data_IF_833751334714
#
_entry.id   IF_833751334714
#
_cell.length_a   1.000
_cell.length_b   1.000
_cell.length_c   1.000
_cell.angle_alpha   90.00
_cell.angle_beta   90.00
_cell.angle_gamma   90.00
#
_symmetry.space_group_name_H-M   'P 1'
#
loop_
_entity.id
_entity.type
_entity.pdbx_description
1 polymer ?
#
# COMPACT_ATOMS: atom_id res chain seq x y z
N UNK A 1 32.46 1.01 2.08
CA UNK A 1 31.62 2.35 2.52
C UNK A 1 31.10 2.68 1.23
N UNK A 2 29.83 2.69 0.93
CA UNK A 2 28.97 3.33 -0.15
C UNK A 2 28.19 4.68 0.88
N UNK A 3 29.04 5.36 0.94
CA UNK A 3 28.82 6.82 0.97
C UNK A 3 27.49 7.52 0.35
N UNK A 4 26.49 8.06 1.06
CA UNK A 4 25.60 8.99 0.14
C UNK A 4 25.94 9.97 -0.95
N UNK A 5 27.41 9.99 -0.98
CA UNK A 5 27.41 10.94 -1.89
C UNK A 5 28.62 10.19 -3.21
N UNK A 6 28.35 8.65 -2.76
CA UNK A 6 28.47 7.65 -4.12
C UNK A 6 27.94 7.96 -5.22
N UNK A 7 28.60 7.32 -6.21
CA UNK A 7 27.87 7.49 -7.82
C UNK A 7 26.48 6.57 -7.78
N UNK A 8 26.93 5.10 -6.59
CA UNK A 8 25.09 4.42 -6.39
C UNK A 8 24.31 5.50 -6.05
N UNK A 9 24.58 6.00 -4.63
CA UNK A 9 23.68 6.69 -4.09
C UNK A 9 22.93 7.82 -5.23
N UNK A 10 23.49 8.70 -5.84
CA UNK A 10 23.07 9.71 -6.86
C UNK A 10 21.71 9.07 -7.81
N UNK A 11 21.90 7.48 -8.07
CA UNK A 11 21.53 6.73 -8.93
C UNK A 11 20.26 6.39 -8.58
N UNK A 12 19.93 5.93 -7.08
CA UNK A 12 18.82 5.49 -6.70
C UNK A 12 17.97 7.02 -6.47
N UNK A 13 18.97 8.09 -5.79
CA UNK A 13 17.87 9.13 -5.66
C UNK A 13 17.46 9.72 -7.08
N UNK A 14 18.38 9.44 -7.90
CA UNK A 14 17.77 9.93 -9.47
C UNK A 14 15.91 9.06 -9.92
N UNK A 15 16.28 7.68 -9.76
CA UNK A 15 15.54 6.30 -9.90
C UNK A 15 14.08 7.13 -8.89
N UNK A 16 14.36 7.49 -7.36
CA UNK A 16 13.34 7.52 -6.55
C UNK A 16 12.41 8.72 -7.34
N UNK A 17 12.89 10.28 -7.54
CA UNK A 17 12.76 10.99 -8.43
C UNK A 17 11.71 10.75 -9.69
N UNK A 18 12.33 9.96 -10.46
CA UNK A 18 11.75 9.48 -11.33
C UNK A 18 10.34 8.99 -11.39
N UNK A 19 10.60 7.69 -10.00
CA UNK A 19 9.31 7.21 -9.93
C UNK A 19 8.41 8.28 -9.41
N UNK A 20 8.97 8.98 -8.68
CA UNK A 20 7.76 9.94 -8.01
C UNK A 20 7.01 11.18 -8.99
N UNK A 21 7.74 11.35 -9.97
CA UNK A 21 7.09 12.37 -11.03
C UNK A 21 6.39 11.20 -11.90
N UNK A 22 6.20 9.84 -12.37
CA UNK A 22 5.67 9.02 -12.88
C UNK A 22 4.38 8.60 -12.09
N UNK A 23 4.58 8.82 -10.80
CA UNK A 23 2.85 8.25 -9.98
C UNK A 23 2.62 9.65 -9.57
N UNK A 24 3.04 10.87 -9.68
CA UNK A 24 2.30 12.03 -9.70
C UNK A 24 1.35 11.85 -10.80
N UNK A 25 2.15 11.66 -12.18
CA UNK A 25 1.11 11.54 -13.18
C UNK A 25 0.12 10.74 -13.66
N UNK A 26 0.34 9.26 -12.89
CA UNK A 26 -0.54 8.35 -13.16
C UNK A 26 -1.71 9.24 -12.24
N UNK A 27 -1.61 9.28 -11.16
CA UNK A 27 -2.59 10.18 -9.93
C UNK A 27 -3.38 11.36 -10.90
N UNK A 28 -2.48 12.20 -11.48
CA UNK A 28 -3.12 13.28 -12.50
C UNK A 28 -4.38 12.85 -13.14
N UNK A 29 -3.51 11.73 -14.06
CA UNK A 29 -4.05 11.71 -15.24
C UNK A 29 -5.60 10.84 -14.98
N UNK A 30 -6.18 10.13 -13.77
CA UNK A 30 -6.99 10.09 -13.40
C UNK A 30 -7.82 10.78 -12.96
N UNK A 31 -8.72 10.85 -13.93
CA UNK A 31 -9.89 12.31 -13.95
C UNK A 31 -10.94 11.25 -12.39
N UNK A 32 -10.64 10.25 -12.42
CA UNK A 32 -11.84 10.11 -11.02
C UNK A 32 -11.10 10.05 -9.98
N UNK A 33 -9.72 10.77 -9.22
CA UNK A 33 -9.06 11.38 -8.51
C UNK A 33 -9.06 12.35 -8.48
N UNK A 34 -9.79 13.53 -9.41
CA UNK A 34 -10.67 14.88 -9.07
C UNK A 34 -11.52 14.92 -7.88
N UNK A 35 -12.17 13.73 -7.83
CA UNK A 35 -13.20 13.63 -6.69
C UNK A 35 -12.60 13.26 -4.78
N UNK A 36 -11.21 13.12 -5.13
CA UNK A 36 -10.62 12.43 -3.46
C UNK A 36 -10.56 13.85 -2.87
N UNK A 37 -10.59 13.45 -1.94
CA UNK A 37 -10.35 14.25 -1.09
C UNK A 37 -8.59 15.37 -0.75
N UNK A 38 -8.46 16.18 -0.71
CA UNK A 38 -7.11 16.64 -1.24
C UNK A 38 -5.84 16.01 0.13
N UNK A 39 -6.38 15.62 1.54
CA UNK A 39 -6.14 14.95 2.31
C UNK A 39 -5.36 13.71 1.93
N UNK A 40 -6.27 12.91 0.86
CA UNK A 40 -6.53 11.70 0.64
C UNK A 40 -4.67 11.77 -0.52
N UNK A 41 -5.03 12.68 -1.30
CA UNK A 41 -4.19 12.77 -2.63
C UNK A 41 -2.92 12.77 -1.82
N UNK A 42 -2.75 14.67 -1.25
CA UNK A 42 -1.58 14.64 -0.28
C UNK A 42 -1.06 13.02 0.37
N UNK A 43 -1.48 12.58 1.25
CA UNK A 43 -1.09 11.07 1.62
C UNK A 43 -0.36 10.19 0.75
N UNK A 44 -1.32 10.30 -0.54
CA UNK A 44 -0.67 9.39 -1.12
C UNK A 44 1.00 9.60 -2.38
N UNK A 45 0.47 11.54 -2.59
CA UNK A 45 1.61 11.91 -3.07
C UNK A 45 3.40 11.55 -2.15
N UNK A 46 3.00 12.04 -1.09
CA UNK A 46 4.14 11.95 -0.01
C UNK A 46 4.80 10.74 0.12
N UNK A 47 4.13 9.50 -0.08
CA UNK A 47 4.71 8.07 0.15
C UNK A 47 6.06 8.34 -0.32
N UNK A 48 6.14 8.51 -1.33
CA UNK A 48 7.56 8.10 -2.12
C UNK A 48 9.04 9.36 -1.52
N UNK A 49 8.75 10.50 -1.50
CA UNK A 49 9.36 11.09 -0.83
C UNK A 49 9.58 11.43 0.58
N UNK A 50 8.30 10.82 1.45
CA UNK A 50 9.14 9.63 2.63
C UNK A 50 9.99 8.74 2.48
N UNK A 51 9.63 7.58 1.75
CA UNK A 51 10.18 6.49 1.56
C UNK A 51 12.00 7.17 1.04
N UNK A 52 11.96 7.77 0.01
CA UNK A 52 13.13 8.81 -0.14
C UNK A 52 14.10 9.35 1.41
N UNK A 53 13.17 9.87 1.93
CA UNK A 53 14.10 10.53 3.18
C UNK A 53 14.59 9.56 4.13
N UNK A 54 13.76 8.49 4.40
CA UNK A 54 13.92 7.85 5.39
C UNK A 54 15.48 6.62 4.87
N UNK A 55 15.18 6.83 3.14
CA UNK A 55 16.39 5.40 3.20
C UNK A 55 17.86 6.90 2.95
N UNK A 56 17.44 8.09 2.61
CA UNK A 56 18.79 8.71 2.59
C UNK A 56 18.89 8.70 4.01
N UNK A 57 18.25 9.24 5.32
CA UNK A 57 18.69 9.38 7.01
C UNK A 57 18.97 7.40 6.94
N UNK A 58 18.60 6.66 6.77
CA UNK A 58 19.48 5.38 7.40
C UNK A 58 21.20 5.61 6.64
N UNK A 59 21.32 5.90 5.28
CA UNK A 59 22.27 5.42 4.15
C UNK A 59 23.45 6.67 5.50
N UNK A 60 23.15 7.82 5.82
CA UNK A 60 23.87 8.78 6.35
C UNK A 60 24.12 8.31 8.16
N UNK A 61 23.48 7.52 8.70
CA UNK A 61 23.72 6.61 10.07
C UNK A 61 24.60 5.76 9.83
N UNK A 62 24.70 5.14 8.51
CA UNK A 62 25.56 3.98 8.49
C UNK A 62 27.05 4.84 7.74
N UNK A 63 26.87 6.03 7.17
CA UNK A 63 28.04 6.82 7.20
C UNK A 63 28.84 7.08 8.64
N UNK A 64 27.85 7.62 9.28
CA UNK A 64 28.64 7.77 10.99
C UNK A 64 29.18 6.41 11.69
N UNK A 65 28.96 5.38 11.00
CA UNK A 65 29.61 4.09 11.62
C UNK A 65 28.03 3.77 12.77
N UNK A 66 27.00 3.98 12.27
CA UNK A 66 25.58 3.03 13.11
C UNK A 66 25.45 1.49 12.30
N UNK A 67 25.46 0.35 13.28
CA UNK A 67 25.10 -0.96 12.69
C UNK A 67 24.11 -1.03 11.58
N UNK A 68 24.51 -1.41 10.09
CA UNK A 68 23.77 -1.54 8.56
C UNK A 68 23.03 -2.32 9.35
N UNK A 69 22.63 -3.61 9.96
CA UNK A 69 22.02 -4.42 10.21
C UNK A 69 21.27 -4.49 11.35
N UNK A 70 20.87 -3.58 12.44
CA UNK A 70 19.73 -3.23 12.94
C UNK A 70 18.95 -2.16 12.85
N UNK A 71 19.78 -0.96 12.11
CA UNK A 71 18.93 -0.03 11.60
C UNK A 71 18.02 -0.46 10.26
N UNK A 72 18.75 -1.55 9.51
CA UNK A 72 17.81 -1.99 8.53
C UNK A 72 16.70 -3.02 8.96
N UNK A 73 16.94 -3.46 9.93
CA UNK A 73 15.37 -4.50 10.53
C UNK A 73 14.40 -3.54 11.40
N UNK A 74 15.01 -2.45 12.03
CA UNK A 74 14.52 -1.23 12.41
C UNK A 74 13.38 -0.87 11.15
N UNK A 75 13.56 -0.66 10.24
CA UNK A 75 13.35 0.28 8.68
C UNK A 75 12.35 -0.84 8.76
N UNK A 76 12.65 -2.09 8.41
CA UNK A 76 11.51 -3.15 8.08
C UNK A 76 10.40 -3.02 9.08
N UNK A 77 10.33 -3.19 10.02
CA UNK A 77 9.42 -3.59 11.37
C UNK A 77 8.58 -2.21 11.78
N UNK A 78 9.03 -1.45 12.29
CA UNK A 78 8.52 -0.33 12.12
C UNK A 78 7.90 0.37 11.10
N UNK A 79 8.78 1.27 10.18
CA UNK A 79 8.56 1.95 8.97
C UNK A 79 7.30 0.91 8.47
N UNK A 80 7.74 -0.32 8.04
CA UNK A 80 6.40 -0.85 7.60
C UNK A 80 4.77 -0.66 8.33
N UNK A 81 5.18 -0.66 9.60
CA UNK A 81 3.57 -0.99 10.62
C UNK A 81 3.32 0.58 10.58
N UNK A 82 4.36 1.50 10.55
CA UNK A 82 3.62 3.01 10.37
C UNK A 82 2.97 3.01 9.16
N UNK A 83 3.60 2.56 7.89
CA UNK A 83 3.05 2.68 6.63
C UNK A 83 1.54 1.78 6.70
N UNK A 84 1.39 1.01 7.06
CA UNK A 84 0.22 0.07 7.05
C UNK A 84 -0.71 0.82 8.31
N UNK A 85 -0.28 1.57 8.92
CA UNK A 85 -1.47 2.34 10.07
C UNK A 85 -1.92 3.30 9.09
N UNK A 86 -0.72 4.46 8.54
CA UNK A 86 -1.25 6.00 7.72
C UNK A 86 -2.36 5.01 6.59
N UNK A 87 -2.03 4.14 5.80
CA UNK A 87 -2.32 3.71 4.97
C UNK A 87 -3.88 3.31 5.31
N UNK A 88 -4.41 2.41 6.43
CA UNK A 88 -5.10 1.66 6.91
C UNK A 88 -6.60 2.96 7.37
N UNK A 89 -5.72 3.65 8.03
CA UNK A 89 -6.78 4.92 8.33
C UNK A 89 -6.99 6.01 7.50
N UNK A 90 -6.47 5.92 6.21
CA UNK A 90 -7.04 6.70 5.16
C UNK A 90 -8.01 5.66 4.10
N UNK A 91 -7.51 4.30 3.95
CA UNK A 91 -8.59 3.45 2.81
C UNK A 91 -9.78 3.70 3.60
N UNK A 92 -10.72 3.94 4.21
CA UNK A 92 -12.11 4.89 4.65
C UNK A 92 -12.48 5.53 3.65
N UNK A 93 -11.33 6.90 3.73
CA UNK A 93 -11.77 7.89 3.07
C UNK A 93 -11.56 8.10 1.42
N UNK A 94 -11.09 7.27 0.85
CA UNK A 94 -11.03 7.00 -0.68
C UNK A 94 -11.93 6.08 -0.90
N UNK A 95 -12.66 7.57 -1.85
CA UNK A 95 -13.46 7.16 -3.08
C UNK A 95 -13.20 6.40 -4.17
N UNK A 96 -14.36 6.24 -4.48
CA UNK A 96 -14.14 4.98 -5.97
C UNK A 96 -13.05 5.26 -6.95
N UNK A 97 -11.87 4.66 -7.50
CA UNK A 97 -10.78 5.29 -8.32
C UNK A 97 -10.37 4.02 -9.10
N UNK A 98 -8.74 4.25 -9.94
CA UNK A 98 -8.37 3.56 -10.72
C UNK A 98 -6.80 3.46 -10.36
N UNK A 99 -6.76 4.03 -9.04
CA UNK A 99 -5.51 4.78 -8.97
C UNK A 99 -4.96 4.25 -7.45
N UNK A 100 -6.35 4.36 -6.58
CA UNK A 100 -5.69 4.22 -5.02
C UNK A 100 -6.65 3.42 -4.56
N UNK A 101 -6.37 2.37 -3.44
CA UNK A 101 -6.97 1.36 -2.79
C UNK A 101 -7.19 0.21 -3.37
N UNK A 102 -7.93 -0.65 -3.01
CA UNK A 102 -8.60 -2.14 -2.94
C UNK A 102 -8.81 -2.58 -4.09
N UNK A 103 -8.70 -2.55 -5.36
CA UNK A 103 -9.12 -2.43 -7.00
C UNK A 103 -9.38 -3.75 -7.21
N UNK A 104 -10.15 -4.42 -7.36
CA UNK A 104 -10.42 -5.50 -7.70
C UNK A 104 -11.72 -5.31 -8.14
N UNK A 105 -11.95 -6.23 -9.42
CA UNK A 105 -13.16 -6.23 -10.16
C UNK A 105 -14.38 -5.78 -9.58
N UNK A 106 -14.63 -6.63 -8.81
CA UNK A 106 -16.20 -5.94 -8.20
C UNK A 106 -15.90 -4.88 -7.08
N UNK A 107 -15.03 -4.53 -6.57
CA UNK A 107 -14.81 -3.17 -6.21
C UNK A 107 -14.82 -1.76 -6.78
N UNK A 108 -14.52 -2.00 -8.32
CA UNK A 108 -14.30 -1.05 -9.12
C UNK A 108 -15.74 -0.82 -9.92
N UNK A 109 -16.54 -2.05 -9.42
CA UNK A 109 -17.63 -1.58 -10.45
C UNK A 109 -19.04 -1.29 -9.63
N UNK A 110 -19.11 -1.80 -8.32
CA UNK A 110 -19.66 -1.77 -7.28
C UNK A 110 -19.50 -0.71 -5.87
N UNK A 111 -19.57 0.99 -6.11
CA UNK A 111 -19.30 1.90 -5.25
C UNK A 111 -20.11 1.72 -3.87
N UNK A 112 -20.67 0.53 -3.46
CA UNK A 112 -20.90 0.13 -2.13
C UNK A 112 -20.23 -0.80 -1.71
N UNK A 113 -19.69 -1.44 -2.51
CA UNK A 113 -18.73 -3.25 -2.46
C UNK A 113 -17.13 -2.03 -1.61
N UNK A 114 -17.11 -1.10 -2.68
CA UNK A 114 -16.17 -0.21 -2.21
C UNK A 114 -15.90 0.22 -1.30
N UNK A 115 -17.17 0.70 -0.64
CA UNK A 115 -17.16 1.85 0.46
C UNK A 115 -16.85 0.68 1.86
N UNK A 116 -17.77 -0.79 1.49
CA UNK A 116 -17.39 -1.39 2.58
C UNK A 116 -16.10 -2.03 2.41
N UNK A 117 -15.72 -2.55 1.58
CA UNK A 117 -14.14 -2.95 1.45
C UNK A 117 -13.24 -2.07 2.24
N UNK A 118 -13.16 -0.87 1.80
CA UNK A 118 -12.10 -0.11 2.19
C UNK A 118 -12.49 0.71 3.68
N UNK A 119 -13.80 0.29 4.32
CA UNK A 119 -13.56 0.33 5.73
C UNK A 119 -13.30 -0.48 6.65
N UNK A 120 -13.76 -1.96 6.36
CA UNK A 120 -13.70 -3.15 6.84
C UNK A 120 -11.59 -3.43 6.91
N UNK A 121 -11.27 -2.90 5.92
CA UNK A 121 -9.67 -3.46 5.31
C UNK A 121 -9.26 -2.10 6.13
N UNK A 122 -9.24 -1.33 6.08
CA UNK A 122 -8.98 -0.06 6.72
C UNK A 122 -8.54 -0.39 8.60
N UNK A 123 -9.67 -1.20 9.11
CA UNK A 123 -9.19 -1.83 10.64
C UNK A 123 -8.15 -2.72 10.67
N UNK A 124 -8.05 -3.52 9.55
CA UNK A 124 -7.49 -4.57 9.77
C UNK A 124 -5.92 -4.06 9.16
N UNK A 125 -5.56 -3.10 8.23
CA UNK A 125 -4.07 -2.73 7.97
C UNK A 125 -3.77 -2.24 9.05
N UNK A 126 -4.41 -1.13 10.12
CA UNK A 126 -4.13 -0.93 10.67
C UNK A 126 -3.77 -1.42 12.15
N UNK A 127 -4.66 -2.83 12.44
CA UNK A 127 -4.33 -3.96 13.71
C UNK A 127 -2.66 -4.22 12.80
N UNK A 128 -2.66 -5.06 11.58
CA UNK A 128 -1.27 -5.57 10.92
C UNK A 128 -0.28 -4.52 10.85
N UNK A 129 -0.76 -3.14 11.12
CA UNK A 129 0.48 -2.26 11.31
C UNK A 129 0.90 -2.36 12.62
N UNK A 130 0.17 -2.19 13.80
CA UNK A 130 1.18 -2.53 15.14
C UNK A 130 1.40 -3.33 15.33
N UNK A 131 0.61 -4.57 14.66
CA UNK A 131 1.26 -6.10 15.46
C UNK A 131 2.71 -6.40 14.59
N UNK A 132 2.51 -5.76 13.29
CA UNK A 132 4.29 -5.81 12.79
C UNK A 132 5.01 -4.93 13.70
N UNK A 133 4.84 -4.02 14.32
CA UNK A 133 5.55 -2.83 14.99
C UNK A 133 6.02 -3.28 16.37
N UNK A 134 5.06 -4.26 16.74
CA UNK A 134 5.51 -5.38 18.10
C UNK A 134 6.09 -6.44 17.41
N UNK A 135 6.30 -6.69 16.43
CA UNK A 135 7.41 -8.16 15.94
C UNK A 135 8.76 -7.16 15.98
N UNK A 136 8.81 -6.04 15.74
CA UNK A 136 10.01 -5.47 15.86
C UNK A 136 10.90 -5.35 17.02
N UNK A 137 9.92 -5.79 18.03
CA UNK A 137 10.74 -5.45 19.56
C UNK A 137 11.42 -6.91 19.90
N UNK A 138 11.32 -7.86 19.16
CA UNK A 138 11.99 -9.05 18.93
C UNK A 138 12.35 -9.88 17.88
N UNK A 139 12.72 -8.90 16.67
CA UNK A 139 13.95 -8.67 15.35
C UNK A 139 14.28 -9.75 15.54
N UNK A 140 15.25 -9.97 16.32
CA UNK A 140 15.84 -11.15 16.38
C UNK A 140 15.03 -12.63 15.56
N UNK A 141 13.97 -12.76 16.75
CA UNK A 141 13.75 -13.90 16.58
C UNK A 141 12.94 -14.23 15.41
N UNK A 142 13.13 -15.78 14.73
CA UNK A 142 12.25 -16.26 13.40
C UNK A 142 10.92 -16.06 14.06
N UNK A 143 10.31 -16.55 14.76
CA UNK A 143 9.15 -16.20 14.98
C UNK A 143 8.33 -14.84 15.09
N UNK A 144 9.28 -14.23 15.37
CA UNK A 144 8.93 -12.46 15.19
C UNK A 144 8.67 -12.20 13.34
N UNK A 145 9.72 -12.82 12.98
CA UNK A 145 9.71 -12.68 11.21
C UNK A 145 8.70 -13.40 10.90
N UNK A 146 7.97 -14.19 11.29
CA UNK A 146 7.07 -15.58 10.66
C UNK A 146 5.76 -14.83 10.70
N UNK A 147 5.64 -14.06 11.74
CA UNK A 147 4.44 -13.50 12.38
C UNK A 147 4.09 -12.12 12.13
N UNK A 148 5.10 -11.57 11.50
CA UNK A 148 5.11 -10.11 10.68
C UNK A 148 4.96 -10.52 9.33
N UNK A 149 5.36 -11.62 8.31
CA UNK A 149 5.24 -11.77 6.90
C UNK A 149 3.75 -12.31 7.14
N UNK A 150 3.11 -13.03 8.15
CA UNK A 150 1.71 -13.72 8.16
C UNK A 150 0.76 -12.40 8.21
N UNK A 151 0.96 -11.41 9.03
CA UNK A 151 0.11 -10.42 9.38
C UNK A 151 -0.18 -9.40 7.98
N UNK A 152 1.29 -9.09 7.47
CA UNK A 152 0.92 -8.30 5.99
C UNK A 152 0.10 -9.27 5.01
N UNK A 153 0.67 -10.61 5.29
CA UNK A 153 -0.11 -10.88 4.25
C UNK A 153 -1.93 -11.71 4.41
N UNK A 154 -1.91 -11.55 5.60
CA UNK A 154 -3.42 -11.53 6.25
C UNK A 154 -4.24 -10.31 6.01
N UNK A 155 -3.98 -9.30 6.10
CA UNK A 155 -4.51 -7.88 6.00
C UNK A 155 -5.11 -7.63 4.15
N UNK A 156 -3.83 -8.19 3.08
CA UNK A 156 -4.52 -8.47 1.82
C UNK A 156 -4.86 -9.21 1.61
N UNK A 157 -5.28 -10.85 2.27
CA UNK A 157 -6.18 -11.61 1.96
C UNK A 157 -6.93 -11.21 2.56
N UNK A 158 -7.40 -11.26 3.45
CA UNK A 158 -8.81 -11.12 4.51
C UNK A 158 -9.50 -9.64 3.86
N UNK A 159 -8.41 -8.43 3.21
CA UNK A 159 -9.60 -7.56 2.35
C UNK A 159 -10.07 -7.53 1.19
N UNK A 160 -9.46 -8.60 0.25
CA UNK A 160 -9.78 -8.72 -0.69
C UNK A 160 -10.80 -10.26 -0.62
N UNK A 161 -11.34 -11.04 0.22
CA UNK A 161 -11.91 -12.16 0.91
C UNK A 161 -13.47 -11.72 1.32
N UNK A 162 -12.88 -10.39 1.94
CA UNK A 162 -14.17 -9.73 2.46
C UNK A 162 -15.02 -8.98 1.03
N UNK A 163 -14.17 -8.21 0.16
CA UNK A 163 -14.73 -7.73 -0.97
C UNK A 163 -15.74 -8.97 -1.68
N UNK A 164 -14.83 -9.80 -1.63
CA UNK A 164 -15.32 -11.28 -2.79
C UNK A 164 -16.67 -11.68 -1.96
N UNK A 165 -16.61 -11.82 -0.78
CA UNK A 165 -17.95 -12.39 -0.15
C UNK A 165 -19.15 -11.31 0.22
N UNK A 166 -18.77 -10.40 0.13
CA UNK A 166 -19.50 -8.93 -0.32
C UNK A 166 -19.97 -8.96 -1.50
N UNK A 167 -19.47 -9.05 -2.83
CA UNK A 167 -20.06 -9.41 -4.09
C UNK A 167 -20.70 -10.07 -4.42
N UNK A 168 -20.45 -11.62 -3.22
CA UNK A 168 -21.15 -12.86 -3.39
C UNK A 168 -22.86 -13.37 -3.16
N UNK A 169 -22.89 -12.18 -1.81
CA UNK A 169 -23.87 -11.79 -1.10
C UNK A 169 -25.10 -11.13 -2.01
N UNK A 170 -24.40 -10.19 -2.73
CA UNK A 170 -24.81 -9.43 -3.32
C UNK A 170 -25.88 -10.23 -4.86
N UNK A 171 -25.20 -10.53 -5.51
CA UNK A 171 -25.72 -11.78 -6.33
C UNK A 171 -26.78 -12.52 -5.97
N UNK A 172 -26.69 -13.17 -4.90
CA UNK A 172 -27.28 -14.13 -4.09
C UNK A 172 -28.90 -13.82 -3.47
N UNK A 173 -28.78 -12.16 -2.86
CA UNK A 173 -29.97 -11.48 -3.04
C UNK A 173 -30.77 -10.58 -4.27
N UNK A 174 -30.60 -11.05 -5.76
CA UNK A 174 -30.98 -10.55 -6.50
C UNK A 174 -30.62 -9.44 -6.94
N UNK A 175 -29.84 -8.77 -6.53
CA UNK A 175 -29.59 -7.14 -6.55
C UNK A 175 -28.57 -6.98 -7.85
N UNK A 176 -29.46 -6.69 -9.12
CA UNK A 176 -29.25 -6.41 -10.37
C UNK A 176 -27.31 -5.58 -10.71
N UNK A 177 -26.78 -6.31 -10.53
CA UNK A 177 -24.96 -5.77 -10.42
C UNK A 177 -25.05 -4.96 -11.49
N UNK A 178 -24.89 -3.66 -12.22
CA UNK A 178 -24.49 -3.37 -13.36
C UNK A 178 -23.26 -3.88 -13.92
N UNK A 179 -22.93 -5.15 -13.61
CA UNK A 179 -21.74 -5.90 -13.95
C UNK A 179 -21.48 -5.96 -15.85
N UNK A 180 -21.49 -4.84 -16.68
CA UNK A 180 -21.30 -5.24 -18.04
C UNK A 180 -19.76 -5.78 -18.03
N UNK A 181 -19.46 -7.17 -17.39
CA UNK A 181 -18.28 -7.71 -18.58
C UNK A 181 -18.10 -7.66 -19.68
N UNK A 182 -17.22 -6.65 -19.97
CA UNK A 182 -16.73 -6.54 -21.36
C UNK A 182 -15.05 -7.24 -20.65
N UNK A 183 -15.15 -8.37 -21.40
CA UNK A 183 -14.20 -9.97 -21.80
C UNK A 183 -13.05 -9.41 -21.82
N UNK A 184 -12.60 -7.65 -22.54
CA UNK A 184 -10.89 -7.47 -22.79
C UNK A 184 -10.53 -6.75 -21.37
N UNK A 185 -11.45 -6.28 -20.43
CA UNK A 185 -11.53 -5.63 -19.28
C UNK A 185 -10.59 -6.32 -18.23
N UNK A 186 -11.02 -7.75 -18.12
CA UNK A 186 -10.61 -9.06 -17.01
C UNK A 186 -8.64 -9.25 -17.24
N UNK A 187 -8.97 -9.47 -18.37
CA UNK A 187 -7.14 -9.41 -18.11
C UNK A 187 -6.13 -8.45 -18.24
N UNK A 188 -6.87 -7.16 -18.49
CA UNK A 188 -6.00 -5.92 -18.21
C UNK A 188 -5.85 -5.66 -16.82
N UNK A 189 -7.14 -5.55 -16.35
CA UNK A 189 -7.08 -5.30 -14.48
C UNK A 189 -6.52 -6.60 -13.62
N UNK A 190 -6.65 -7.41 -14.16
CA UNK A 190 -5.59 -8.43 -13.35
C UNK A 190 -4.18 -8.20 -12.98
N UNK A 191 -3.63 -8.04 -15.03
CA UNK A 191 -2.13 -7.83 -14.37
C UNK A 191 -1.89 -6.70 -13.40
N UNK A 192 -2.86 -5.69 -13.87
CA UNK A 192 -2.42 -4.31 -13.08
C UNK A 192 -2.81 -4.67 -11.15
N UNK A 193 -3.56 -5.26 -11.10
CA UNK A 193 -3.70 -5.89 -9.87
C UNK A 193 -2.56 -5.98 -9.10
N UNK A 194 -1.99 -7.27 -9.71
CA UNK A 194 -0.80 -7.95 -9.13
C UNK A 194 0.33 -7.28 -9.10
N UNK A 195 0.39 -6.26 -10.17
CA UNK A 195 1.92 -5.23 -10.68
C UNK A 195 1.57 -4.25 -9.23
N UNK A 196 1.00 -4.24 -8.34
CA UNK A 196 0.25 -3.02 -7.68
C UNK A 196 0.10 -3.28 -6.12
N UNK A 197 0.31 -4.63 -5.74
CA UNK A 197 0.11 -4.99 -4.77
C UNK A 197 1.49 -5.46 -3.92
N UNK A 198 2.66 -5.56 -5.13
CA UNK A 198 3.55 -5.65 -5.17
C UNK A 198 4.70 -4.42 -4.75
#
# INVERSE_FOLDING_TARGET
LVGFTSIQGKWINLFFLVMQCVFVAIIFYDNRNRQQSHKVIGMTIWIIPVITLLYNGIARLVDMGADIENLFMAFIYYGTGLMFMVIGNYLPKVKQNNTIGIRVVWTLEDEENWSATHRFSGKIWVASGILCMLCGLFAESIAALVLYVVSIMAAVIISVLYSYLFYKKKIETGEKLKIQYKKKAIVGYGIVTILTII
#
